data_IF_912845314049
#
_entry.id   IF_912845314049
#
_cell.length_a   1.000
_cell.length_b   1.000
_cell.length_c   1.000
_cell.angle_alpha   90.00
_cell.angle_beta   90.00
_cell.angle_gamma   90.00
#
_symmetry.space_group_name_H-M   'P 1'
#
loop_
_entity.id
_entity.type
_entity.pdbx_description
1 polymer ?
#
# COMPACT_ATOMS: atom_id res chain seq x y z
N UNK A 1 -5.85 19.60 1.45
CA UNK A 1 -4.67 21.26 1.77
C UNK A 1 -3.21 20.01 0.96
N UNK A 2 -2.89 20.30 -0.18
CA UNK A 2 -1.53 19.31 -0.26
C UNK A 2 -0.28 20.25 -0.29
N UNK A 3 0.12 19.61 1.14
CA UNK A 3 1.38 20.64 0.84
C UNK A 3 1.35 22.04 0.67
N UNK A 4 0.87 22.79 1.90
CA UNK A 4 1.45 24.22 1.73
C UNK A 4 2.36 24.63 1.73
N UNK A 5 2.98 25.05 0.79
CA UNK A 5 4.61 25.64 0.94
C UNK A 5 5.36 25.28 -0.17
N UNK A 6 4.99 24.14 -0.71
CA UNK A 6 6.37 23.83 -2.40
C UNK A 6 6.78 22.38 -2.00
N UNK A 7 6.01 21.29 -2.42
CA UNK A 7 6.53 20.24 -2.72
C UNK A 7 5.96 19.09 -3.18
N UNK A 8 5.56 18.10 -3.79
CA UNK A 8 6.75 17.64 -4.61
C UNK A 8 5.70 17.04 -6.19
N UNK A 9 4.75 16.74 -5.79
CA UNK A 9 3.63 15.68 -6.61
C UNK A 9 2.22 16.40 -6.76
N UNK A 10 1.41 16.84 -7.46
CA UNK A 10 0.17 16.67 -7.43
C UNK A 10 -0.87 16.13 -7.01
N UNK A 11 -2.31 15.91 -6.55
CA UNK A 11 -3.14 14.77 -5.91
C UNK A 11 -3.11 14.15 -7.08
N UNK A 12 -2.94 13.98 -8.43
CA UNK A 12 -3.04 13.56 -9.47
C UNK A 12 -1.72 12.73 -10.12
N UNK A 13 -1.13 13.45 -9.94
CA UNK A 13 0.76 12.78 -10.57
C UNK A 13 0.71 11.88 -8.91
N UNK A 14 0.24 11.74 -7.65
CA UNK A 14 0.23 10.79 -7.14
C UNK A 14 -0.23 9.88 -7.50
N UNK A 15 -1.58 10.05 -7.31
CA UNK A 15 -2.40 8.68 -8.12
C UNK A 15 -1.58 8.03 -9.22
N UNK A 16 -0.54 8.72 -9.80
CA UNK A 16 0.18 8.27 -11.36
C UNK A 16 0.95 8.14 -10.55
N UNK A 17 1.87 7.95 -9.59
CA UNK A 17 3.10 6.90 -9.02
C UNK A 17 2.52 5.94 -8.41
N UNK A 18 1.79 6.06 -7.58
CA UNK A 18 1.03 4.96 -6.79
C UNK A 18 0.47 3.97 -7.97
N UNK A 19 -0.29 4.12 -8.94
CA UNK A 19 -0.39 3.37 -9.94
C UNK A 19 0.71 2.41 -11.00
N UNK A 20 1.64 3.47 -11.47
CA UNK A 20 3.04 3.60 -11.67
C UNK A 20 3.65 1.85 -11.19
N UNK A 21 3.99 2.44 -10.00
CA UNK A 21 4.42 1.47 -8.25
C UNK A 21 3.86 -0.24 -8.22
N UNK A 22 2.59 0.24 -8.69
CA UNK A 22 1.61 -1.01 -8.64
C UNK A 22 2.05 -1.91 -9.88
N UNK A 23 1.92 -1.24 -10.77
CA UNK A 23 1.84 -2.12 -12.32
C UNK A 23 3.34 -2.83 -12.28
N UNK A 24 4.63 -1.77 -11.70
CA UNK A 24 5.78 -2.31 -11.90
C UNK A 24 5.45 -3.18 -10.64
N UNK A 25 5.14 -3.65 -9.81
CA UNK A 25 5.33 -4.35 -8.45
C UNK A 25 4.70 -5.81 -9.15
N UNK A 26 3.48 -5.64 -9.88
CA UNK A 26 2.83 -6.95 -10.77
C UNK A 26 4.04 -7.11 -11.80
N UNK A 27 4.61 -5.95 -12.55
CA UNK A 27 5.60 -7.06 -13.75
C UNK A 27 6.43 -7.22 -12.90
N UNK A 28 7.35 -6.83 -12.03
CA UNK A 28 8.62 -7.60 -11.18
C UNK A 28 8.32 -8.77 -10.81
N UNK A 29 7.01 -9.25 -9.96
CA UNK A 29 6.47 -10.13 -9.66
C UNK A 29 6.51 -11.02 -10.39
N UNK A 30 5.08 -10.79 -11.39
CA UNK A 30 5.63 -12.19 -12.84
C UNK A 30 6.77 -12.57 -13.03
N UNK A 31 7.75 -11.61 -13.06
CA UNK A 31 8.79 -11.90 -13.50
C UNK A 31 9.67 -12.29 -12.79
N UNK A 32 9.79 -12.41 -11.44
CA UNK A 32 10.13 -13.43 -10.59
C UNK A 32 9.62 -14.68 -10.38
N UNK A 33 8.74 -14.68 -10.36
CA UNK A 33 7.71 -16.20 -10.82
C UNK A 33 8.39 -16.77 -11.60
N UNK A 34 8.43 -15.70 -12.73
CA UNK A 34 8.44 -16.63 -14.05
C UNK A 34 10.13 -17.12 -14.54
N UNK A 35 10.70 -16.85 -13.74
CA UNK A 35 12.39 -16.74 -13.57
C UNK A 35 12.76 -17.52 -12.27
N UNK A 36 11.61 -18.36 -11.66
CA UNK A 36 11.60 -18.97 -10.61
C UNK A 36 12.87 -18.29 -9.69
N UNK A 37 13.00 -17.12 -9.41
CA UNK A 37 14.18 -16.21 -8.40
C UNK A 37 14.26 -17.16 -7.32
N UNK A 38 13.12 -17.42 -6.40
CA UNK A 38 12.79 -17.66 -5.39
C UNK A 38 12.97 -19.81 -5.39
N UNK A 39 12.98 -20.34 -6.16
CA UNK A 39 12.76 -21.65 -5.89
C UNK A 39 11.23 -21.82 -6.70
N UNK A 40 10.87 -23.36 -6.85
CA UNK A 40 9.23 -24.09 -7.56
C UNK A 40 8.68 -23.63 -6.69
N UNK A 41 8.79 -23.68 -4.91
CA UNK A 41 7.98 -22.99 -3.53
C UNK A 41 8.43 -21.43 -3.51
N UNK A 42 8.29 -20.55 -4.14
CA UNK A 42 8.96 -19.61 -3.78
C UNK A 42 7.80 -18.81 -3.14
N UNK A 43 8.22 -18.60 -1.91
CA UNK A 43 7.02 -17.54 -0.83
C UNK A 43 7.35 -16.48 -1.57
N UNK A 44 6.18 -15.72 -2.13
CA UNK A 44 6.56 -14.42 -2.66
C UNK A 44 6.59 -13.13 -1.63
N UNK A 45 6.63 -13.56 -0.52
CA UNK A 45 7.20 -12.50 0.42
C UNK A 45 8.84 -12.48 0.31
N UNK A 46 9.87 -12.48 -0.06
CA UNK A 46 10.63 -11.42 -0.71
C UNK A 46 10.98 -10.78 -1.51
N UNK A 47 9.42 -10.58 -2.26
CA UNK A 47 9.04 -9.23 -3.40
C UNK A 47 8.57 -8.07 -2.46
N UNK A 48 9.44 -6.85 -2.16
CA UNK A 48 9.02 -5.80 -1.21
C UNK A 48 8.17 -4.74 -2.24
N UNK A 49 8.32 -4.87 -3.36
CA UNK A 49 7.59 -3.75 -4.09
C UNK A 49 6.40 -3.48 -4.32
N UNK A 50 5.72 -4.80 -4.38
CA UNK A 50 4.26 -4.71 -3.28
C UNK A 50 3.66 -4.45 -2.40
N UNK A 51 4.49 -4.17 -1.30
CA UNK A 51 4.64 -4.08 0.10
C UNK A 51 4.71 -2.28 -0.34
N UNK A 52 5.60 -1.62 -0.75
CA UNK A 52 5.85 -0.40 -0.93
C UNK A 52 5.12 0.22 -1.82
N UNK A 53 3.91 -0.77 -2.78
CA UNK A 53 2.83 -0.07 -3.31
C UNK A 53 1.78 0.35 -2.76
N UNK A 54 1.57 -0.87 -1.93
CA UNK A 54 0.62 -0.61 -0.82
C UNK A 54 0.89 0.57 0.26
N UNK A 55 2.31 0.73 0.66
CA UNK A 55 2.55 1.89 1.85
C UNK A 55 2.05 3.03 0.78
N UNK A 56 2.44 3.43 -0.01
CA UNK A 56 1.77 4.68 -0.70
C UNK A 56 0.41 4.89 -0.86
N UNK A 57 -0.57 3.94 -1.45
CA UNK A 57 -1.87 3.84 -0.61
C UNK A 57 -1.91 4.48 0.53
N UNK A 58 -1.66 3.83 1.73
CA UNK A 58 -1.60 3.97 2.54
C UNK A 58 -1.77 5.18 3.11
N UNK A 59 -0.43 5.64 2.30
CA UNK A 59 0.21 7.57 2.93
C UNK A 59 -0.96 8.04 2.14
N UNK A 60 -1.79 8.17 1.13
CA UNK A 60 -2.14 9.03 0.25
C UNK A 60 -2.96 10.18 1.40
N UNK A 61 -2.81 11.27 1.31
CA UNK A 61 -3.24 12.42 1.78
C UNK A 61 -2.52 12.83 3.01
N UNK A 62 -1.66 11.93 3.74
CA UNK A 62 -0.98 12.69 5.24
C UNK A 62 -0.12 14.27 4.62
N UNK A 63 -0.59 14.75 5.53
CA UNK A 63 0.22 16.17 5.29
C UNK A 63 1.58 16.34 5.57
N UNK A 64 2.10 15.43 6.72
CA UNK A 64 3.06 15.43 7.83
C UNK A 64 3.91 14.08 7.81
N UNK A 65 5.12 14.52 7.55
CA UNK A 65 5.99 13.23 8.00
C UNK A 65 6.41 13.19 9.41
N UNK A 66 5.15 13.26 10.13
CA UNK A 66 5.30 13.01 11.70
C UNK A 66 4.03 12.10 11.79
N UNK A 67 3.22 12.02 12.93
CA UNK A 67 2.59 10.84 13.81
C UNK A 67 1.46 10.50 13.02
N UNK A 68 1.08 11.10 11.39
CA UNK A 68 0.31 10.55 10.36
C UNK A 68 1.07 9.51 9.93
N UNK A 69 2.63 9.71 9.48
CA UNK A 69 3.30 8.49 8.46
C UNK A 69 3.44 7.43 9.55
N UNK A 70 3.68 7.81 10.94
CA UNK A 70 4.00 6.25 12.21
C UNK A 70 2.65 5.38 12.13
N UNK A 71 1.01 6.14 12.09
CA UNK A 71 -0.01 5.64 12.24
C UNK A 71 -0.11 4.95 10.78
N UNK A 72 -0.28 5.42 10.08
CA UNK A 72 -0.46 4.79 8.55
C UNK A 72 0.47 3.52 8.10
N UNK A 73 2.09 3.88 8.78
CA UNK A 73 2.45 2.52 8.45
C UNK A 73 2.45 1.54 9.25
N UNK A 74 1.71 1.53 10.90
CA UNK A 74 0.79 0.88 11.56
C UNK A 74 0.19 -0.13 11.49
N UNK A 75 -0.96 0.46 11.03
CA UNK A 75 -2.48 0.27 10.64
C UNK A 75 -2.02 -0.34 8.90
N UNK A 76 -1.02 -0.14 8.36
CA UNK A 76 -0.58 -0.99 7.10
C UNK A 76 -0.16 -2.26 7.84
N UNK A 77 1.23 -2.74 8.69
CA UNK A 77 0.97 -3.20 9.23
C UNK A 77 0.50 -4.10 9.94
N UNK A 78 -0.69 -3.40 10.67
CA UNK A 78 -1.85 -4.73 10.85
C UNK A 78 -2.70 -4.91 10.09
N UNK A 79 -3.15 -4.31 8.69
CA UNK A 79 -3.80 -5.04 8.35
C UNK A 79 -3.52 -5.72 7.36
N UNK A 80 -1.61 -6.08 6.98
CA UNK A 80 -1.04 -6.92 6.20
C UNK A 80 -0.43 -8.00 6.74
N UNK A 81 -0.67 -8.19 8.14
CA UNK A 81 -0.44 -9.00 9.01
C UNK A 81 -1.84 -9.96 9.55
N UNK A 82 -2.63 -8.49 9.58
CA UNK A 82 -3.80 -9.92 10.63
C UNK A 82 -5.10 -10.10 9.43
N UNK A 83 -4.71 -9.58 7.96
CA UNK A 83 -5.32 -9.40 6.52
C UNK A 83 -6.97 -9.46 7.22
N UNK A 84 -7.76 -8.68 8.01
CA UNK A 84 -9.26 -8.52 8.72
C UNK A 84 -10.13 -8.60 7.14
N UNK A 85 -11.17 -9.09 7.18
CA UNK A 85 -12.37 -8.64 6.08
C UNK A 85 -12.07 -9.72 5.23
N UNK A 86 -11.33 -10.82 5.28
CA UNK A 86 -11.42 -11.56 4.57
C UNK A 86 -10.31 -11.54 3.19
N UNK A 87 -9.27 -10.71 2.89
CA UNK A 87 -8.06 -10.19 2.09
C UNK A 87 -7.85 -11.66 1.52
N UNK A 88 -7.52 -12.72 2.67
CA UNK A 88 -7.07 -13.63 2.09
C UNK A 88 -7.30 -14.42 0.74
N UNK A 89 -9.03 -13.79 0.28
CA UNK A 89 -9.35 -14.15 -0.64
C UNK A 89 -8.94 -13.97 -2.09
N UNK A 90 -8.06 -12.62 -2.52
CA UNK A 90 -7.24 -12.33 -3.23
C UNK A 90 -6.27 -13.39 -3.50
N UNK A 91 -5.43 -13.76 -2.42
CA UNK A 91 -4.77 -14.79 -2.76
C UNK A 91 -4.85 -15.71 -3.38
N UNK A 92 -6.60 -15.95 -4.01
CA UNK A 92 -6.57 -17.20 -4.64
C UNK A 92 -6.68 -16.59 -6.47
N UNK A 93 -6.23 -15.34 -6.75
CA UNK A 93 -6.24 -14.92 -7.68
C UNK A 93 -4.62 -15.16 -8.28
N UNK A 94 -4.85 -15.78 -9.36
CA UNK A 94 -3.58 -16.91 -10.06
C UNK A 94 -2.41 -15.85 -10.19
N UNK A 95 -1.37 -16.12 -9.29
CA UNK A 95 -0.02 -15.63 -9.38
C UNK A 95 0.40 -14.17 -8.62
N UNK A 96 0.80 -13.24 -9.59
CA UNK A 96 1.17 -12.31 -9.13
C UNK A 96 0.37 -11.14 -8.32
N UNK A 97 -0.62 -11.62 -9.24
CA UNK A 97 -1.99 -10.52 -9.03
C UNK A 97 -2.60 -10.76 -7.52
N UNK A 98 -2.61 -11.95 -6.75
CA UNK A 98 -3.17 -12.28 -5.70
C UNK A 98 -1.91 -11.46 -4.70
N UNK A 99 -0.79 -11.45 -5.03
CA UNK A 99 0.04 -10.84 -3.75
C UNK A 99 0.10 -9.58 -3.84
N UNK A 100 0.08 -8.32 -5.53
CA UNK A 100 0.17 -7.17 -5.21
C UNK A 100 -1.18 -6.76 -4.72
N UNK A 101 -2.65 -7.50 -4.97
CA UNK A 101 -3.66 -6.75 -4.41
C UNK A 101 -4.27 -6.92 -3.19
N UNK A 102 -3.24 -7.96 -2.56
CA UNK A 102 -3.50 -8.11 -1.13
C UNK A 102 -2.79 -6.87 -0.07
N UNK A 103 -1.98 -6.52 -0.52
CA UNK A 103 -1.16 -5.53 -0.43
C UNK A 103 -1.51 -3.91 -0.67
N UNK A 104 -2.11 -3.72 -1.95
CA UNK A 104 -3.03 -2.57 -2.03
C UNK A 104 -3.98 -2.46 -1.06
N UNK A 105 -5.08 -3.50 -1.23
CA UNK A 105 -5.90 -3.75 0.20
C UNK A 105 -5.62 -3.23 1.40
N UNK A 106 -4.68 -3.80 1.68
CA UNK A 106 -4.11 -3.33 3.17
C UNK A 106 -3.37 -2.18 3.38
N UNK A 107 -3.18 -1.51 1.99
CA UNK A 107 -2.94 -0.54 2.02
C UNK A 107 -4.02 0.83 2.12
N UNK A 108 -5.08 0.33 1.44
CA UNK A 108 -6.40 1.07 1.57
C UNK A 108 -6.96 0.99 2.35
N UNK A 109 -7.29 -0.23 3.21
CA UNK A 109 -7.72 -0.30 4.90
C UNK A 109 -7.13 1.00 5.97
N UNK A 110 -5.82 0.80 5.57
CA UNK A 110 -4.91 1.53 6.43
C UNK A 110 -5.16 3.02 6.50
N UNK A 111 -5.11 3.70 4.85
CA UNK A 111 -5.82 4.82 4.57
C UNK A 111 -6.96 5.18 5.17
N UNK A 112 -8.13 4.40 5.15
CA UNK A 112 -8.87 4.73 5.40
C UNK A 112 -9.47 4.58 6.86
N UNK A 113 -8.65 3.56 7.86
CA UNK A 113 -8.68 3.66 9.27
C UNK A 113 -7.92 4.60 9.55
N UNK A 114 -6.55 5.52 9.28
CA UNK A 114 -6.16 6.70 9.42
C UNK A 114 -6.94 7.98 9.70
N UNK A 115 -7.42 7.65 8.17
CA UNK A 115 -8.83 9.38 8.14
C UNK A 115 -9.59 8.82 9.11
N UNK A 116 -10.44 8.03 9.14
CA UNK A 116 -11.32 7.65 10.41
C UNK A 116 -10.93 7.87 11.89
N UNK A 117 -9.33 7.80 12.12
CA UNK A 117 -9.06 8.50 13.20
C UNK A 117 -8.45 9.43 13.65
N UNK A 118 -8.37 9.83 11.99
CA UNK A 118 -7.97 11.73 12.41
C UNK A 118 -9.36 12.47 12.13
N UNK A 119 -10.58 11.79 11.90
CA UNK A 119 -11.57 12.33 12.31
C UNK A 119 -12.18 12.78 13.44
N UNK A 120 -11.93 11.50 14.19
CA UNK A 120 -12.10 10.87 15.19
C UNK A 120 -11.83 11.68 16.32
N UNK A 121 -10.18 12.05 15.42
CA UNK A 121 -9.62 13.38 17.08
C UNK A 121 -9.30 14.68 16.93
N UNK A 122 -10.55 14.75 15.49
CA UNK A 122 -10.46 16.47 15.31
C UNK A 122 -9.31 16.56 14.95
N UNK A 123 -8.54 16.40 14.06
CA UNK A 123 -7.37 16.43 13.20
C UNK A 123 -7.60 16.48 11.68
N UNK A 124 -8.96 16.13 11.43
CA UNK A 124 -9.59 16.27 9.97
C UNK A 124 -9.77 17.75 9.76
N UNK A 125 -9.78 18.68 10.72
CA UNK A 125 -10.64 20.11 10.68
C UNK A 125 -9.67 21.15 10.85
N UNK A 126 -8.29 20.91 10.62
CA UNK A 126 -7.48 22.03 9.87
C UNK A 126 -6.92 21.85 8.92
#
# INVERSE_FOLDING_TARGET
>A
MWIAGGGVLSGWSYVGVALCLGAAAVFFCRLALRLQVFGEDADPGSIVIDEAAGMLVAMYGIRSLGWELLAALALFRLFDITKPLGINALQRLPGAWGVVADDLLAGLYALLGWRALAWLVGLAGG
#
